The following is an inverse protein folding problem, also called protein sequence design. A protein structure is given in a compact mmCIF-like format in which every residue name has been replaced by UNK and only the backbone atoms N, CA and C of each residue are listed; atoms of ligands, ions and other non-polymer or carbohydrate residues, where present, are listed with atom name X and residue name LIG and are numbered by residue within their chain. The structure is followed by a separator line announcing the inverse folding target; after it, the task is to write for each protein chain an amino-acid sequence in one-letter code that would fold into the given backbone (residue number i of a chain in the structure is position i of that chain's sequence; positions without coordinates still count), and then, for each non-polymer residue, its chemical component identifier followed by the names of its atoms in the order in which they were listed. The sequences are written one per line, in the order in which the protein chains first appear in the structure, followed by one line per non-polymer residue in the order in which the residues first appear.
data_IF_812407799516
#
_entry.id   IF_812407799516
#
_cell.length_a   1.000
_cell.length_b   1.000
_cell.length_c   1.000
_cell.angle_alpha   90.00
_cell.angle_beta   90.00
_cell.angle_gamma   90.00
#
_symmetry.space_group_name_H-M   'P 1'
#
loop_
_entity.id
_entity.type
_entity.pdbx_description
1 polymer ?
#
# COMPACT_ATOMS: atom_id res chain seq x y z
N UNK A 1 -4.78 22.43 19.55
CA UNK A 1 -5.43 21.22 20.00
C UNK A 1 -5.75 20.54 18.79
N UNK A 2 -4.70 19.87 18.56
CA UNK A 2 -5.15 18.86 17.06
C UNK A 2 -5.79 17.82 17.79
N UNK A 3 -7.26 17.83 16.99
CA UNK A 3 -8.14 16.86 17.25
C UNK A 3 -8.27 15.38 16.65
N UNK A 4 -7.83 14.66 17.37
CA UNK A 4 -7.66 13.18 16.63
C UNK A 4 -8.68 13.26 16.31
N UNK A 5 -9.52 12.75 14.70
CA UNK A 5 -10.34 12.42 14.56
C UNK A 5 -10.87 10.63 15.22
N UNK A 6 -11.62 10.38 15.52
CA UNK A 6 -12.27 9.43 16.24
C UNK A 6 -12.34 8.44 15.23
N UNK A 7 -11.43 7.80 14.21
CA UNK A 7 -11.78 6.81 13.48
C UNK A 7 -12.50 5.63 13.69
N UNK A 8 -13.43 5.39 13.12
CA UNK A 8 -14.45 4.21 13.35
C UNK A 8 -14.12 3.05 12.54
N UNK A 9 -14.53 1.75 13.16
CA UNK A 9 -14.69 0.83 12.33
C UNK A 9 -15.04 0.88 10.72
N UNK A 10 -16.04 0.80 10.89
CA UNK A 10 -16.64 1.55 10.08
C UNK A 10 -15.94 2.66 8.77
N UNK A 11 -15.69 3.29 8.75
CA UNK A 11 -14.57 4.67 7.91
C UNK A 11 -13.21 3.76 8.03
N UNK A 12 -12.93 2.83 8.35
CA UNK A 12 -11.63 1.73 8.18
C UNK A 12 -12.00 0.90 7.24
N UNK A 13 -13.24 0.12 7.15
CA UNK A 13 -13.98 -1.02 6.38
C UNK A 13 -14.29 0.27 4.83
N UNK A 14 -14.29 1.12 4.71
CA UNK A 14 -14.76 2.26 3.44
C UNK A 14 -13.82 2.24 3.47
N UNK A 15 -12.98 2.56 3.69
CA UNK A 15 -11.27 2.49 3.47
C UNK A 15 -11.19 1.50 2.59
N UNK A 16 -10.89 0.38 3.31
CA UNK A 16 -10.40 -0.49 2.50
C UNK A 16 -11.01 -1.17 1.12
N UNK A 17 -12.40 -1.10 1.14
CA UNK A 17 -13.29 -1.01 -0.08
C UNK A 17 -12.73 -0.49 -1.03
N UNK A 18 -12.58 1.19 -0.64
CA UNK A 18 -11.74 2.29 -2.00
C UNK A 18 -9.96 1.65 -2.77
N UNK A 19 -9.70 1.06 -1.62
CA UNK A 19 -8.01 0.74 -1.75
C UNK A 19 -8.60 -0.59 -2.74
N UNK A 20 -9.37 -1.72 -2.32
CA UNK A 20 -9.44 -2.98 -3.40
C UNK A 20 -9.82 -2.35 -5.02
N UNK A 21 -10.66 -1.40 -5.12
CA UNK A 21 -10.98 -0.67 -6.25
C UNK A 21 -10.00 -0.06 -7.18
N UNK A 22 -9.46 1.11 -6.02
CA UNK A 22 -8.06 1.64 -6.95
C UNK A 22 -6.96 0.84 -6.93
N UNK A 23 -6.51 0.06 -6.07
CA UNK A 23 -5.41 -0.61 -6.43
C UNK A 23 -4.84 -1.79 -7.18
N UNK A 24 -6.12 -2.41 -7.72
CA UNK A 24 -6.80 -3.44 -8.35
C UNK A 24 -6.84 -3.09 -9.45
N UNK A 25 -7.60 -1.53 -9.86
CA UNK A 25 -7.59 -0.83 -11.26
C UNK A 25 -6.41 -0.46 -11.36
N UNK A 26 -5.51 0.29 -10.61
CA UNK A 26 -3.86 0.56 -10.92
C UNK A 26 -3.01 -1.04 -11.05
N UNK A 27 -3.22 -2.01 -10.68
CA UNK A 27 -2.77 -3.13 -11.26
C UNK A 27 -2.96 -3.62 -12.97
N UNK A 28 -3.99 -3.33 -12.86
CA UNK A 28 -4.54 -3.71 -14.27
C UNK A 28 -3.60 -2.98 -15.26
N UNK A 29 -3.72 -1.80 -15.24
CA UNK A 29 -2.94 -0.77 -15.94
C UNK A 29 -1.22 -0.70 -15.90
N UNK A 30 -0.40 -1.10 -14.90
CA UNK A 30 0.90 -1.52 -15.17
C UNK A 30 1.46 -2.92 -15.14
N UNK A 31 0.25 -4.06 -15.64
CA UNK A 31 1.23 -5.15 -15.44
C UNK A 31 1.88 -5.71 -16.37
N UNK A 32 1.63 -4.74 -18.05
CA UNK A 32 2.50 -5.29 -18.94
C UNK A 32 3.28 -4.30 -18.93
N UNK A 33 4.00 -3.41 -17.94
CA UNK A 33 4.77 -2.70 -18.12
C UNK A 33 6.03 -2.71 -16.96
N UNK A 34 5.25 -3.98 -16.04
CA UNK A 34 6.84 -3.88 -14.89
C UNK A 34 7.63 -4.31 -15.09
N UNK A 35 8.53 -3.15 -14.67
CA UNK A 35 10.21 -3.57 -15.00
C UNK A 35 10.51 -5.15 -14.06
N UNK A 36 11.79 -5.67 -14.64
CA UNK A 36 12.10 -6.65 -13.92
C UNK A 36 12.91 -6.21 -12.34
N UNK A 37 13.28 -5.38 -12.95
CA UNK A 37 13.84 -4.15 -11.18
C UNK A 37 12.77 -4.36 -10.02
N UNK A 38 11.61 -3.29 -10.65
CA UNK A 38 10.53 -3.64 -10.19
C UNK A 38 10.39 -4.76 -9.20
N UNK A 39 9.91 -5.76 -10.34
CA UNK A 39 9.89 -6.89 -9.32
C UNK A 39 10.63 -7.33 -8.81
N UNK A 40 11.86 -7.61 -8.58
CA UNK A 40 12.69 -7.70 -7.99
C UNK A 40 12.41 -6.81 -6.51
N UNK A 41 12.23 -5.63 -6.10
CA UNK A 41 12.25 -4.61 -5.32
C UNK A 41 10.53 -5.45 -5.06
N UNK A 42 9.88 -5.92 -5.30
CA UNK A 42 8.83 -6.22 -4.83
C UNK A 42 8.83 -7.22 -4.13
N UNK A 43 9.44 -8.53 -4.92
CA UNK A 43 10.20 -9.77 -4.26
C UNK A 43 10.65 -9.61 -2.59
N UNK A 44 11.60 -8.89 -2.80
CA UNK A 44 12.62 -8.51 -1.66
C UNK A 44 12.06 -7.96 -0.84
N UNK A 45 10.94 -7.25 -0.68
CA UNK A 45 9.81 -6.45 -0.05
C UNK A 45 8.89 -7.58 1.23
N UNK A 46 8.71 -8.75 0.14
CA UNK A 46 7.64 -9.67 0.31
C UNK A 46 8.77 -10.72 1.59
N UNK A 47 9.87 -10.79 1.26
CA UNK A 47 10.87 -11.81 2.12
C UNK A 47 11.05 -11.56 3.30
N UNK A 48 10.70 -10.00 3.48
CA UNK A 48 10.97 -9.13 4.75
C UNK A 48 9.97 -9.02 5.14
N UNK A 49 8.72 -8.72 4.86
CA UNK A 49 7.42 -8.94 5.52
C UNK A 49 7.36 -10.41 5.82
N UNK A 50 7.67 -11.39 5.56
CA UNK A 50 7.56 -12.96 6.03
C UNK A 50 8.44 -12.88 7.21
N UNK A 51 10.06 -12.34 6.99
CA UNK A 51 10.73 -12.32 8.04
C UNK A 51 10.50 -11.55 9.04
N UNK A 52 9.46 -10.00 9.12
CA UNK A 52 8.96 -9.61 10.03
C UNK A 52 7.95 -10.29 10.77
N UNK A 53 7.20 -11.50 10.13
CA UNK A 53 5.68 -12.34 10.41
C UNK A 53 6.79 -13.25 11.78
N UNK A 54 7.47 -13.65 11.24
CA UNK A 54 8.40 -14.98 11.81
C UNK A 54 9.30 -14.18 13.03
N UNK A 55 9.25 -12.77 13.36
CA UNK A 55 10.33 -12.38 14.01
C UNK A 55 9.02 -11.45 15.22
N UNK A 56 7.54 -11.83 15.01
CA UNK A 56 6.57 -11.36 15.39
C UNK A 56 6.82 -9.15 15.50
N UNK A 57 7.44 -8.87 14.54
CA UNK A 57 7.61 -7.60 14.53
C UNK A 57 6.33 -6.90 13.36
N UNK A 58 4.93 -6.86 14.08
CA UNK A 58 3.96 -6.31 13.15
C UNK A 58 4.27 -4.56 13.10
N UNK A 59 5.02 -4.07 13.52
CA UNK A 59 5.02 -2.34 13.42
C UNK A 59 6.12 -2.26 11.49
N UNK A 60 7.17 -3.76 12.03
CA UNK A 60 8.01 -3.59 10.60
C UNK A 60 6.99 -4.63 9.19
N UNK A 61 6.15 -5.03 10.00
CA UNK A 61 5.61 -5.91 8.61
C UNK A 61 4.70 -4.94 7.33
N UNK A 62 3.77 -3.68 9.21
CA UNK A 62 3.02 -2.74 8.50
C UNK A 62 3.85 -1.89 7.82
N UNK A 63 5.10 -1.60 8.37
CA UNK A 63 6.14 -0.68 7.26
C UNK A 63 6.48 -1.33 6.04
N UNK A 64 6.88 -2.60 5.89
CA UNK A 64 6.91 -3.04 4.68
C UNK A 64 5.82 -3.05 3.69
N UNK A 65 4.37 -3.56 4.70
CA UNK A 65 3.49 -4.05 3.79
C UNK A 65 2.89 -2.38 2.98
N UNK A 66 3.15 -1.21 3.50
CA UNK A 66 2.80 0.48 2.73
C UNK A 66 3.65 0.40 1.73
N UNK A 67 4.82 0.25 2.10
CA UNK A 67 6.20 -0.10 0.92
C UNK A 67 5.73 -0.65 -0.18
N UNK A 68 5.51 -1.79 -0.23
CA UNK A 68 4.67 -2.92 -1.37
C UNK A 68 3.70 -2.02 -2.19
N UNK A 69 1.77 -1.62 -1.48
CA UNK A 69 1.36 -1.01 -1.99
C UNK A 69 2.23 0.39 -3.14
N UNK A 70 2.97 1.15 -2.10
CA UNK A 70 3.74 2.06 -3.14
C UNK A 70 4.06 1.74 -4.46
N UNK A 71 5.02 0.80 -3.93
CA UNK A 71 6.45 0.35 -4.89
C UNK A 71 5.27 -0.12 -6.12
N UNK A 72 4.13 -0.88 -6.11
CA UNK A 72 3.46 -1.25 -6.88
C UNK A 72 2.23 0.00 -7.85
N UNK A 73 2.58 1.34 -6.97
CA UNK A 73 1.42 2.70 -7.42
C UNK A 73 2.63 3.19 -7.89
N UNK A 74 4.22 2.98 -7.65
CA UNK A 74 5.37 4.04 -8.77
C UNK A 74 5.14 3.53 -9.97
N UNK A 75 4.53 2.27 -10.52
CA UNK A 75 4.49 2.10 -11.85
C UNK A 75 3.72 2.89 -12.63
N UNK A 76 2.49 3.21 -12.18
CA UNK A 76 1.12 3.89 -12.25
C UNK A 76 1.94 5.00 -13.10
N UNK A 77 1.47 5.43 -14.41
CA UNK A 77 1.70 6.66 -15.56
C UNK A 77 0.55 7.64 -14.68
N UNK A 78 -0.61 7.42 -14.10
CA UNK A 78 -0.98 8.65 -13.92
C UNK A 78 -0.93 8.79 -12.11
N UNK A 79 -0.61 10.00 -12.00
CA UNK A 79 -0.32 11.05 -10.89
C UNK A 79 -1.38 10.85 -10.12
N UNK A 80 -2.37 11.25 -10.76
CA UNK A 80 -3.60 11.62 -9.68
C UNK A 80 -3.77 9.82 -9.06
N UNK A 81 -3.79 8.59 -9.81
CA UNK A 81 -3.54 7.66 -9.19
C UNK A 81 -3.00 7.47 -7.66
N UNK A 82 -1.73 7.62 -8.50
CA UNK A 82 -0.60 7.45 -7.17
C UNK A 82 -0.39 8.16 -6.08
N UNK A 83 -1.39 9.36 -6.00
CA UNK A 83 -1.44 10.31 -4.93
C UNK A 83 -2.84 10.10 -4.43
N UNK A 84 -3.56 9.54 -4.65
CA UNK A 84 -5.07 8.50 -4.05
C UNK A 84 -4.58 7.40 -3.27
N UNK A 85 -3.59 6.56 -3.53
CA UNK A 85 -2.60 5.12 -3.52
C UNK A 85 -2.33 5.92 -2.22
N UNK A 86 -1.09 7.01 -2.54
CA UNK A 86 -0.46 7.68 -0.82
C UNK A 86 -1.02 7.57 -0.02
N UNK A 87 -2.04 8.53 -0.14
CA UNK A 87 -2.85 9.06 0.93
C UNK A 87 -3.76 7.77 1.64
N UNK A 88 -4.16 6.73 0.62
CA UNK A 88 -4.51 6.28 1.90
C UNK A 88 -3.79 5.21 2.53
N UNK A 89 -2.42 4.74 1.98
CA UNK A 89 -1.38 4.03 2.62
C UNK A 89 -0.71 4.61 3.59
N UNK A 90 -0.63 6.39 3.73
CA UNK A 90 -0.02 6.80 4.71
C UNK A 90 -0.62 8.14 5.53
N UNK A 91 -2.11 8.31 5.14
CA UNK A 91 -3.16 8.64 6.24
C UNK A 91 -3.41 8.13 7.49
N UNK A 92 -4.23 8.72 7.79
CA UNK A 92 -4.60 8.36 9.08
C UNK A 92 -5.59 7.44 9.58
N UNK A 93 -6.36 6.82 7.42
CA UNK A 93 -6.46 5.30 7.77
C UNK A 93 -6.62 4.54 7.91
N UNK A 94 -5.32 4.35 8.77
CA UNK A 94 -4.42 3.46 9.01
C UNK A 94 -4.73 2.49 10.31
#
# INVERSE_FOLDING_TARGET
PSKVTNLTEEDFLHTLEVRQLIETYSIEKIVDNISESLLKQLKENIKQQEKATLDYNFNLFLELDRDFHLLLASANKNQQIRDIIYEMNTGIYR
#
